data_IF_154738342405
#
_entry.id   IF_154738342405
#
_cell.length_a   1.000
_cell.length_b   1.000
_cell.length_c   1.000
_cell.angle_alpha   90.00
_cell.angle_beta   90.00
_cell.angle_gamma   90.00
#
_symmetry.space_group_name_H-M   'P 1'
#
loop_
_entity.id
_entity.type
_entity.pdbx_description
1 polymer ?
#
# COMPACT_ATOMS: atom_id res chain seq x y z
N UNK A 1 81.38 -52.88 25.71
CA UNK A 1 80.01 -51.90 26.15
C UNK A 1 78.92 -51.01 25.69
N UNK A 2 78.10 -51.42 24.95
CA UNK A 2 77.06 -51.15 23.80
C UNK A 2 76.53 -49.86 24.81
N UNK A 3 76.20 -48.36 24.44
CA UNK A 3 75.69 -47.52 24.67
C UNK A 3 74.36 -47.53 24.11
N UNK A 4 73.10 -47.05 24.92
CA UNK A 4 71.55 -47.12 23.67
C UNK A 4 71.48 -45.59 24.16
N UNK A 5 71.00 -44.88 22.63
CA UNK A 5 70.81 -43.36 22.44
C UNK A 5 68.70 -43.85 22.33
N UNK A 6 68.32 -43.33 23.26
CA UNK A 6 67.01 -42.89 23.67
C UNK A 6 66.69 -42.04 22.37
N UNK A 7 65.80 -42.32 21.89
CA UNK A 7 65.37 -41.32 20.83
C UNK A 7 63.86 -40.57 21.45
N UNK A 8 63.88 -39.39 21.43
CA UNK A 8 62.74 -38.69 22.56
C UNK A 8 61.77 -38.59 20.82
N UNK A 9 60.35 -38.79 20.69
CA UNK A 9 59.65 -38.39 19.81
C UNK A 9 58.61 -37.47 20.63
N UNK A 10 58.68 -36.31 19.81
CA UNK A 10 58.01 -35.07 20.65
C UNK A 10 56.86 -35.01 19.36
N UNK A 11 55.51 -35.50 20.00
CA UNK A 11 54.04 -35.08 19.63
C UNK A 11 53.63 -33.51 19.69
N UNK A 12 53.45 -32.81 18.43
CA UNK A 12 53.03 -31.97 18.31
C UNK A 12 51.62 -32.22 18.29
N UNK A 13 51.03 -31.58 19.33
CA UNK A 13 49.52 -31.40 19.58
C UNK A 13 48.82 -29.91 18.48
N UNK A 14 48.12 -30.00 17.46
CA UNK A 14 47.70 -29.29 16.64
C UNK A 14 46.39 -28.80 17.30
N UNK A 15 45.91 -28.02 17.85
CA UNK A 15 44.54 -27.53 18.35
C UNK A 15 43.95 -26.69 17.24
N UNK A 16 43.04 -27.26 16.43
CA UNK A 16 41.92 -26.46 15.62
C UNK A 16 40.95 -26.10 16.06
N UNK A 17 41.25 -24.60 16.55
CA UNK A 17 40.19 -23.58 17.03
C UNK A 17 38.79 -23.07 15.74
N UNK A 18 37.80 -24.43 15.62
CA UNK A 18 36.65 -23.39 15.07
C UNK A 18 36.17 -22.53 15.60
N UNK A 19 36.19 -21.52 14.69
CA UNK A 19 35.57 -20.22 14.96
C UNK A 19 33.94 -20.64 14.24
N UNK A 20 32.95 -20.60 15.73
CA UNK A 20 31.90 -20.80 15.02
C UNK A 20 31.41 -19.60 14.50
N UNK A 21 31.48 -18.88 12.82
CA UNK A 21 30.62 -17.67 12.69
C UNK A 21 29.37 -18.11 12.74
N UNK A 22 27.96 -17.40 13.92
CA UNK A 22 27.11 -17.40 14.07
C UNK A 22 26.13 -16.45 13.00
N UNK A 23 25.99 -16.75 12.12
CA UNK A 23 25.09 -15.70 10.92
C UNK A 23 23.76 -15.71 11.50
N UNK A 24 23.38 -14.32 12.47
CA UNK A 24 22.11 -13.93 12.54
C UNK A 24 21.71 -13.35 11.65
N UNK A 25 20.39 -14.45 11.26
CA UNK A 25 19.54 -14.20 10.37
C UNK A 25 19.03 -13.10 10.46
N UNK A 26 19.00 -11.70 9.75
CA UNK A 26 17.95 -10.38 10.08
C UNK A 26 17.01 -10.85 9.91
N UNK A 27 15.62 -10.91 10.24
CA UNK A 27 14.52 -11.26 10.08
C UNK A 27 14.21 -9.79 9.92
N UNK A 28 14.08 -9.77 8.44
CA UNK A 28 13.56 -8.33 7.70
C UNK A 28 11.98 -7.88 8.12
N UNK A 29 12.17 -7.11 9.38
CA UNK A 29 10.47 -6.85 9.41
C UNK A 29 9.93 -6.45 8.43
N UNK A 30 8.38 -7.08 8.68
CA UNK A 30 7.32 -6.69 7.37
C UNK A 30 7.15 -5.09 7.51
N UNK A 31 7.13 -5.24 6.19
CA UNK A 31 7.12 -3.62 5.47
C UNK A 31 5.99 -3.16 6.33
N UNK A 32 5.97 -1.72 6.66
CA UNK A 32 5.19 -0.69 7.09
C UNK A 32 3.84 -0.71 6.06
N UNK A 33 2.99 -0.67 6.22
CA UNK A 33 1.81 -0.62 5.28
C UNK A 33 0.35 0.28 6.05
N UNK A 34 -0.41 1.05 4.94
CA UNK A 34 -1.59 1.81 5.57
C UNK A 34 -2.46 2.11 3.87
N UNK A 35 -3.74 2.27 4.81
CA UNK A 35 -5.14 2.09 3.51
C UNK A 35 -5.51 0.52 3.25
N UNK A 36 -5.95 0.08 2.67
CA UNK A 36 -6.50 -1.23 2.56
C UNK A 36 -5.42 -2.63 3.04
N UNK A 37 -5.75 -3.54 3.77
CA UNK A 37 -4.99 -4.41 4.01
C UNK A 37 -5.15 -5.79 2.58
N UNK A 38 -4.35 -5.62 1.95
CA UNK A 38 -4.79 -6.46 0.64
C UNK A 38 -3.42 -7.65 0.87
N UNK A 39 -3.94 -8.58 0.73
CA UNK A 39 -3.41 -10.42 0.98
C UNK A 39 -3.81 -11.12 -0.92
N UNK A 40 -2.99 -11.97 -0.69
CA UNK A 40 -3.45 -12.81 -1.69
C UNK A 40 -4.82 -13.50 -1.68
N UNK A 41 -5.43 -13.24 -0.72
CA UNK A 41 -6.76 -13.52 -0.32
C UNK A 41 -7.79 -13.16 -0.62
N UNK A 42 -7.56 -11.54 -0.63
CA UNK A 42 -8.45 -10.08 -0.55
C UNK A 42 -9.37 -10.49 -1.65
N UNK A 43 -10.57 -10.53 -1.64
CA UNK A 43 -12.03 -11.13 -3.01
C UNK A 43 -12.75 -9.93 -2.61
N UNK A 44 -12.90 -8.58 -2.79
CA UNK A 44 -14.05 -7.95 -3.50
C UNK A 44 -15.11 -9.02 -2.97
N UNK A 45 -16.10 -8.04 -2.35
CA UNK A 45 -17.75 -8.96 -2.42
C UNK A 45 -17.91 -8.85 -4.19
N UNK A 46 -18.88 -10.29 -4.62
CA UNK A 46 -18.95 -10.59 -5.91
C UNK A 46 -20.17 -9.09 -6.27
N UNK A 47 -20.86 -8.19 -5.18
CA UNK A 47 -21.32 -7.51 -5.49
C UNK A 47 -21.63 -6.04 -6.00
N UNK A 48 -20.20 -5.79 -5.37
CA UNK A 48 -19.16 -4.66 -5.35
C UNK A 48 -18.98 -4.22 -6.72
N UNK A 49 -19.34 -3.65 -7.91
CA UNK A 49 -18.46 -2.98 -8.58
C UNK A 49 -17.87 -2.07 -8.48
N UNK A 50 -16.83 -1.89 -9.15
CA UNK A 50 -15.72 -1.37 -9.56
C UNK A 50 -16.42 0.30 -8.95
N UNK A 51 -15.81 0.86 -8.59
CA UNK A 51 -16.76 2.37 -8.12
C UNK A 51 -15.50 2.67 -9.04
N UNK A 52 -16.66 4.00 -9.87
CA UNK A 52 -16.03 5.41 -10.41
C UNK A 52 -16.58 6.21 -9.64
N UNK A 53 -15.90 7.79 -10.34
CA UNK A 53 -16.55 9.13 -10.33
C UNK A 53 -17.64 8.58 -11.00
N UNK A 54 -18.57 8.38 -10.53
CA UNK A 54 -20.11 8.68 -11.47
C UNK A 54 -20.29 10.58 -11.65
N UNK A 55 -19.48 10.72 -12.75
CA UNK A 55 -19.58 12.25 -13.28
C UNK A 55 -20.81 11.93 -14.32
N UNK A 56 -21.24 13.33 -14.34
CA UNK A 56 -21.87 13.56 -15.74
C UNK A 56 -20.72 13.11 -17.27
N UNK A 57 -21.12 12.55 -18.16
CA UNK A 57 -19.52 12.31 -19.19
C UNK A 57 -18.31 13.23 -18.99
N UNK A 58 -17.73 12.67 -18.80
CA UNK A 58 -16.23 13.87 -18.47
C UNK A 58 -15.68 14.32 -18.04
N UNK A 59 -16.03 14.17 -16.52
CA UNK A 59 -15.99 15.23 -15.34
C UNK A 59 -15.28 14.20 -14.16
N UNK A 60 -14.05 14.50 -13.65
CA UNK A 60 -12.96 13.62 -13.07
C UNK A 60 -13.65 14.14 -11.62
N UNK A 61 -13.67 13.26 -10.56
CA UNK A 61 -13.66 13.63 -8.99
C UNK A 61 -12.35 13.12 -8.86
N UNK A 62 -12.19 13.16 -7.28
CA UNK A 62 -11.13 12.98 -6.07
C UNK A 62 -12.62 12.14 -5.08
N UNK A 63 -11.43 10.43 -4.91
CA UNK A 63 -12.34 10.06 -3.97
C UNK A 63 -11.18 10.13 -2.71
N UNK A 64 -11.54 10.31 -1.29
CA UNK A 64 -10.63 10.23 -0.08
C UNK A 64 -10.99 9.55 0.39
N UNK A 65 -10.02 8.36 0.64
CA UNK A 65 -10.07 7.23 1.89
C UNK A 65 -10.46 7.50 3.21
N UNK A 66 -11.40 7.51 4.09
CA UNK A 66 -11.35 7.67 5.30
C UNK A 66 -11.09 6.66 6.43
N UNK A 67 -11.78 5.68 6.05
CA UNK A 67 -11.65 4.04 6.31
C UNK A 67 -10.60 3.01 5.32
N UNK A 68 -10.11 2.02 5.94
CA UNK A 68 -9.36 1.00 5.31
C UNK A 68 -10.37 -0.70 5.49
N UNK A 69 -10.38 -1.02 4.38
CA UNK A 69 -10.69 -2.80 4.64
C UNK A 69 -9.56 -3.28 5.38
N UNK A 70 -9.81 -3.98 6.52
CA UNK A 70 -9.17 -5.01 7.36
C UNK A 70 -8.49 -3.92 8.39
N UNK A 71 -8.45 -3.15 8.33
CA UNK A 71 -7.75 -2.02 9.25
C UNK A 71 -8.78 -0.94 10.09
N UNK A 72 -7.62 -0.58 11.19
CA UNK A 72 -8.40 -0.14 12.15
C UNK A 72 -8.49 1.55 11.66
N UNK A 73 -7.58 1.72 10.57
CA UNK A 73 -7.42 3.51 10.26
C UNK A 73 -6.56 3.33 9.07
N UNK A 74 -6.97 4.04 8.40
CA UNK A 74 -6.83 4.38 6.67
C UNK A 74 -5.81 5.47 6.89
N UNK A 75 -5.63 6.05 8.19
CA UNK A 75 -4.47 7.18 8.33
C UNK A 75 -2.70 6.37 8.05
N UNK A 76 -1.78 7.29 7.61
CA UNK A 76 -0.10 6.88 7.47
C UNK A 76 -0.37 6.93 9.01
N UNK A 77 0.77 6.04 9.33
CA UNK A 77 0.98 6.15 10.76
C UNK A 77 2.06 6.80 11.31
N UNK A 78 2.94 7.38 10.43
CA UNK A 78 3.87 7.66 10.42
C UNK A 78 4.77 8.77 9.35
N UNK A 79 5.49 9.49 9.69
CA UNK A 79 5.69 10.15 8.63
C UNK A 79 6.98 9.00 7.72
N UNK A 80 7.36 9.36 6.18
CA UNK A 80 8.20 8.85 5.62
C UNK A 80 8.07 8.89 4.04
N UNK A 81 8.34 7.66 3.51
CA UNK A 81 8.33 7.94 1.74
C UNK A 81 7.82 6.53 1.55
N UNK A 82 6.39 6.45 1.03
CA UNK A 82 5.60 5.23 0.32
C UNK A 82 6.78 5.06 -0.70
N UNK A 83 6.94 3.52 -0.91
CA UNK A 83 7.94 3.19 -2.50
C UNK A 83 7.05 2.00 -2.81
N UNK A 84 5.64 1.68 -2.63
CA UNK A 84 4.66 0.65 -3.37
C UNK A 84 3.38 1.60 -3.18
N UNK A 85 2.62 1.10 -4.15
CA UNK A 85 0.83 1.53 -4.41
C UNK A 85 0.85 0.23 -4.70
N UNK A 86 -0.08 -0.90 -4.16
CA UNK A 86 -0.82 -2.11 -4.15
C UNK A 86 -2.16 -1.52 -4.39
N UNK A 87 -3.28 -2.48 -5.30
CA UNK A 87 -4.74 -2.32 -5.94
C UNK A 87 -4.99 -3.19 -6.55
N UNK A 88 -6.36 -3.21 -6.09
CA UNK A 88 -7.22 -4.64 -7.08
C UNK A 88 -7.83 -3.50 -7.57
N UNK A 89 -7.47 -3.67 -9.15
CA UNK A 89 -8.55 -3.02 -9.96
C UNK A 89 -9.80 -3.79 -10.64
N UNK A 90 -10.64 -2.57 -11.06
CA UNK A 90 -11.74 -3.05 -11.73
C UNK A 90 -11.30 -3.36 -13.36
N UNK A 91 -11.87 -2.52 -14.25
CA UNK A 91 -11.69 -2.28 -15.95
C UNK A 91 -10.30 -1.67 -15.87
N UNK A 92 -9.53 -2.47 -16.77
CA UNK A 92 -8.31 -1.70 -17.24
C UNK A 92 -8.26 -0.16 -17.27
N UNK A 93 -7.46 0.57 -16.95
CA UNK A 93 -7.78 2.38 -16.60
C UNK A 93 -6.34 3.11 -15.96
N UNK A 94 -6.98 3.96 -15.87
CA UNK A 94 -5.53 4.82 -15.22
C UNK A 94 -6.45 5.41 -14.14
N UNK A 95 -5.68 5.56 -12.76
CA UNK A 95 -5.90 7.09 -11.75
C UNK A 95 -4.73 7.66 -11.30
N UNK A 96 -5.16 8.63 -11.00
CA UNK A 96 -3.42 9.31 -9.98
C UNK A 96 -3.77 9.37 -8.55
N UNK A 97 -2.43 9.07 -8.08
CA UNK A 97 -2.40 9.13 -6.65
C UNK A 97 -2.46 10.15 -5.84
N UNK A 98 -3.07 10.67 -4.98
CA UNK A 98 -3.07 11.80 -3.88
C UNK A 98 -2.43 11.27 -2.66
N UNK A 99 -2.00 12.31 -2.07
CA UNK A 99 -2.12 12.12 -0.65
C UNK A 99 -3.34 13.93 -0.13
N UNK A 100 -4.10 12.85 0.68
CA UNK A 100 -4.99 13.92 1.56
C UNK A 100 -5.17 14.02 2.97
N UNK A 101 -5.60 15.08 3.58
CA UNK A 101 -5.90 15.67 4.82
C UNK A 101 -7.48 15.00 4.70
N UNK A 102 -7.87 14.84 6.34
CA UNK A 102 -9.27 14.83 6.10
C UNK A 102 -9.45 15.51 7.73
N UNK A 103 -10.57 16.29 7.28
CA UNK A 103 -10.86 17.36 8.76
C UNK A 103 -12.39 17.15 9.02
N UNK A 104 -12.61 16.87 10.19
CA UNK A 104 -14.49 16.70 10.55
C UNK A 104 -15.07 15.30 9.82
N UNK A 105 -14.09 14.52 9.73
CA UNK A 105 -14.83 13.54 8.90
C UNK A 105 -15.49 13.87 7.57
N UNK A 106 -15.90 15.22 7.17
CA UNK A 106 -16.67 15.53 5.79
C UNK A 106 -15.92 16.45 4.80
N UNK A 107 -14.46 16.58 5.27
CA UNK A 107 -13.80 17.76 4.34
C UNK A 107 -12.34 17.47 4.06
N UNK A 108 -12.02 17.25 2.88
CA UNK A 108 -10.40 16.98 2.59
C UNK A 108 -9.68 18.09 1.92
N UNK A 109 -8.56 18.33 1.88
CA UNK A 109 -7.59 18.89 0.93
C UNK A 109 -6.43 17.80 0.81
N UNK A 110 -6.37 18.14 -0.77
CA UNK A 110 -5.25 17.45 -1.51
C UNK A 110 -3.57 17.90 -0.74
N UNK A 111 -2.92 17.02 -0.51
CA UNK A 111 -1.39 17.88 0.18
C UNK A 111 -0.23 17.68 -0.50
N UNK A 112 -0.19 16.31 -1.91
CA UNK A 112 0.68 15.76 -2.61
C UNK A 112 -0.07 15.47 -3.88
N UNK A 113 0.37 15.65 -5.00
CA UNK A 113 0.37 14.96 -6.10
C UNK A 113 0.88 13.99 -6.62
N UNK A 114 1.21 12.22 -6.26
CA UNK A 114 1.83 11.39 -7.01
C UNK A 114 1.30 11.20 -8.42
N UNK A 115 2.24 10.27 -8.82
CA UNK A 115 2.10 9.63 -10.06
C UNK A 115 0.95 9.23 -10.45
N UNK A 116 0.86 8.99 -12.09
CA UNK A 116 -0.68 8.32 -13.22
C UNK A 116 0.03 6.61 -12.24
N UNK A 117 -1.43 6.07 -12.46
CA UNK A 117 -0.95 4.64 -12.09
C UNK A 117 -1.59 3.88 -13.70
N UNK A 118 -1.48 3.56 -14.45
CA UNK A 118 -1.92 2.45 -15.49
C UNK A 118 -2.27 1.29 -15.49
N UNK A 119 -3.43 0.17 -15.13
CA UNK A 119 -3.63 -0.56 -14.47
C UNK A 119 -4.57 -1.65 -15.95
N UNK A 120 -4.45 -2.85 -15.39
CA UNK A 120 -4.75 -3.97 -16.41
C UNK A 120 -6.50 -3.70 -16.04
N UNK A 121 -6.56 -3.81 -15.14
CA UNK A 121 -7.83 -4.21 -14.57
C UNK A 121 -8.35 -5.77 -14.75
N UNK A 122 -9.31 -5.39 -14.08
CA UNK A 122 -9.70 -7.78 -14.05
C UNK A 122 -11.19 -7.43 -13.66
N UNK A 123 -11.62 -8.47 -14.93
CA UNK A 123 -13.33 -8.95 -14.80
C UNK A 123 -14.13 -9.21 -13.54
N UNK A 124 -15.67 -8.29 -13.34
CA UNK A 124 -16.28 -8.43 -12.17
C UNK A 124 -16.67 -9.71 -11.98
N UNK A 125 -16.30 -10.91 -12.21
CA UNK A 125 -16.75 -12.60 -12.42
C UNK A 125 -14.75 -13.20 -12.42
N UNK A 126 -14.01 -12.51 -11.82
CA UNK A 126 -12.52 -13.00 -11.57
C UNK A 126 -12.79 -14.08 -10.10
N UNK A 127 -12.01 -15.23 -10.22
CA UNK A 127 -12.37 -16.15 -9.38
C UNK A 127 -11.18 -15.64 -8.05
N UNK A 128 -9.90 -14.97 -8.83
CA UNK A 128 -9.18 -14.67 -7.98
C UNK A 128 -8.36 -13.59 -8.43
N UNK A 129 -8.64 -12.48 -7.50
CA UNK A 129 -8.32 -11.32 -7.62
C UNK A 129 -6.60 -10.74 -7.72
N UNK A 130 -6.49 -10.16 -8.54
CA UNK A 130 -4.42 -10.16 -8.27
C UNK A 130 -4.48 -8.66 -7.75
N UNK A 131 -3.48 -9.12 -7.09
CA UNK A 131 -3.22 -7.39 -6.31
C UNK A 131 -2.22 -6.81 -7.71
N UNK A 132 -2.67 -5.89 -8.13
CA UNK A 132 -1.40 -4.96 -8.98
C UNK A 132 -0.45 -4.00 -8.08
N UNK A 133 1.03 -4.01 -8.72
CA UNK A 133 2.25 -3.27 -7.75
C UNK A 133 2.70 -2.51 -8.52
N UNK A 134 2.73 -0.87 -8.17
CA UNK A 134 3.33 -0.04 -8.67
C UNK A 134 4.62 0.56 -7.78
N UNK A 135 5.93 0.71 -8.29
CA UNK A 135 6.88 0.96 -7.54
C UNK A 135 6.49 2.59 -7.76
N UNK A 136 6.78 3.32 -6.36
CA UNK A 136 6.65 4.82 -6.49
C UNK A 136 7.43 5.55 -5.71
N UNK A 137 7.40 6.54 -5.25
CA UNK A 137 7.85 7.59 -4.31
C UNK A 137 7.25 8.63 -4.28
N UNK A 138 6.46 8.46 -3.02
CA UNK A 138 5.67 9.32 -2.85
C UNK A 138 5.96 9.85 -1.00
N UNK A 139 6.11 11.19 -0.85
CA UNK A 139 6.33 11.92 0.54
C UNK A 139 5.26 11.77 1.19
N UNK A 140 5.07 11.24 2.50
CA UNK A 140 3.97 11.27 3.27
C UNK A 140 3.95 11.60 4.82
N UNK A 141 2.99 12.57 5.46
CA UNK A 141 2.97 12.63 6.98
C UNK A 141 2.25 11.86 7.75
N UNK A 142 2.50 11.87 8.55
CA UNK A 142 1.64 10.71 9.75
C UNK A 142 -0.30 11.54 9.46
N UNK A 143 -0.88 10.85 9.56
CA UNK A 143 -2.27 11.47 9.80
C UNK A 143 -2.89 11.49 8.30
N UNK A 144 -2.36 11.56 7.57
CA UNK A 144 -2.44 12.02 6.05
C UNK A 144 -3.31 10.30 5.19
N UNK A 145 -4.29 10.25 4.25
CA UNK A 145 -4.44 9.19 3.61
C UNK A 145 -4.37 9.37 2.56
N UNK A 146 -4.67 8.21 1.81
CA UNK A 146 -4.43 7.77 0.60
C UNK A 146 -6.28 8.61 -0.26
N UNK A 147 -5.61 8.80 -1.39
CA UNK A 147 -6.71 9.35 -2.25
C UNK A 147 -6.16 9.22 -3.68
N UNK A 148 -7.53 9.88 -4.75
CA UNK A 148 -7.19 9.38 -6.50
C UNK A 148 -8.13 9.65 -6.79
N UNK A 149 -7.14 10.51 -8.12
CA UNK A 149 -8.37 11.42 -9.26
C UNK A 149 -8.50 10.47 -10.29
N UNK A 150 -9.72 9.80 -11.13
CA UNK A 150 -9.83 9.04 -11.83
C UNK A 150 -10.75 10.11 -12.67
N UNK A 151 -10.86 9.93 -14.26
CA UNK A 151 -11.19 9.85 -15.28
C UNK A 151 -12.29 9.04 -15.57
N UNK A 152 -11.65 7.90 -15.59
CA UNK A 152 -12.71 6.49 -15.90
C UNK A 152 -13.40 5.89 -15.11
N UNK A 153 -14.39 4.98 -15.62
CA UNK A 153 -15.22 4.38 -14.74
C UNK A 153 -14.85 2.99 -14.58
N UNK A 154 -15.14 2.54 -13.14
CA UNK A 154 -14.41 1.28 -12.76
C UNK A 154 -13.45 1.21 -12.28
N UNK A 155 -12.72 1.84 -12.16
CA UNK A 155 -11.28 2.08 -11.74
C UNK A 155 -10.57 1.33 -10.40
N UNK A 156 -11.33 1.54 -9.05
CA UNK A 156 -10.85 0.03 -8.32
C UNK A 156 -12.01 -0.53 -7.68
N UNK A 157 -11.25 -1.65 -7.45
CA UNK A 157 -12.37 -2.52 -6.38
C UNK A 157 -12.54 -2.26 -5.24
N UNK A 158 -14.02 -2.32 -4.94
CA UNK A 158 -14.39 -2.07 -3.65
C UNK A 158 -15.38 -3.05 -2.58
N UNK A 159 -14.69 -3.28 -1.07
CA UNK A 159 -15.69 -4.20 -0.37
C UNK A 159 -16.78 -3.48 0.44
N UNK A 160 -17.89 -4.18 0.37
CA UNK A 160 -19.04 -4.18 1.02
C UNK A 160 -18.78 -3.72 2.55
N UNK A 161 -19.51 -2.47 3.24
CA UNK A 161 -19.84 -2.73 4.58
C UNK A 161 -18.51 -1.87 5.19
N UNK A 162 -18.28 -0.98 4.37
CA UNK A 162 -17.42 0.15 4.61
C UNK A 162 -18.07 1.42 4.96
N UNK A 163 -17.91 2.37 5.80
CA UNK A 163 -17.95 3.49 6.07
C UNK A 163 -17.72 4.66 5.22
N UNK A 164 -17.89 5.51 4.57
CA UNK A 164 -17.58 6.64 4.12
C UNK A 164 -16.27 7.08 3.29
N UNK A 165 -16.24 6.46 2.03
CA UNK A 165 -15.05 7.42 1.41
C UNK A 165 -15.77 8.88 0.97
N UNK A 166 -15.24 10.37 1.23
CA UNK A 166 -15.43 11.37 0.64
C UNK A 166 -15.32 11.41 -1.09
N UNK A 167 -16.47 12.07 -1.47
CA UNK A 167 -16.10 11.66 -3.01
C UNK A 167 -16.20 13.59 -3.04
N UNK A 168 -15.46 14.65 -4.16
CA UNK A 168 -15.23 15.46 -4.37
C UNK A 168 -15.74 16.07 -5.85
N UNK A 169 -16.30 16.43 -6.38
CA UNK A 169 -16.74 17.18 -8.02
C UNK A 169 -16.98 18.35 -7.96
N UNK A 170 -16.28 19.16 -8.58
CA UNK A 170 -14.77 18.79 -9.15
C UNK A 170 -13.53 17.87 -8.13
N UNK A 171 -12.60 17.62 -8.86
CA UNK A 171 -11.68 16.90 -8.27
C UNK A 171 -10.86 17.78 -7.47
N UNK A 172 -10.69 17.34 -6.35
CA UNK A 172 -9.31 18.56 -5.30
C UNK A 172 -8.19 19.00 -6.35
N UNK A 173 -7.84 20.08 -5.85
CA UNK A 173 -5.98 20.18 -6.34
C UNK A 173 -5.12 20.67 -5.20
N UNK A 174 -3.96 20.40 -5.54
CA UNK A 174 -2.79 20.56 -4.16
C UNK A 174 -2.65 22.49 -4.07
N UNK A 175 -2.72 22.86 -2.82
CA UNK A 175 -2.92 24.13 -2.55
C UNK A 175 -4.19 24.63 -2.41
N UNK A 176 -5.29 24.40 -2.55
CA UNK A 176 -6.93 24.21 -2.16
C UNK A 176 -6.46 23.98 -0.65
N UNK A 177 -7.94 25.08 0.23
CA UNK A 177 -8.33 25.09 1.35
C UNK A 177 -8.84 23.11 1.91
N UNK A 178 -9.15 23.27 2.79
CA UNK A 178 -10.11 22.33 3.25
C UNK A 178 -11.75 22.05 2.18
N UNK A 179 -11.84 21.64 1.55
CA UNK A 179 -13.10 21.66 0.63
C UNK A 179 -14.26 20.63 1.32
N UNK A 180 -15.40 21.00 0.97
CA UNK A 180 -16.88 20.25 1.60
C UNK A 180 -16.68 19.08 0.53
N UNK A 181 -16.78 17.65 0.89
CA UNK A 181 -17.26 16.66 0.05
C UNK A 181 -18.22 16.58 -0.22
N UNK A 182 -19.13 16.75 -1.64
CA UNK A 182 -19.84 16.59 -2.29
C UNK A 182 -21.21 15.16 -2.07
N UNK A 183 -20.16 14.45 -1.88
CA UNK A 183 -21.20 13.38 -1.51
C UNK A 183 -19.91 12.19 -0.81
N UNK A 184 -20.79 10.85 -0.53
CA UNK A 184 -20.19 9.81 0.30
C UNK A 184 -20.95 8.56 0.06
N UNK A 185 -19.73 7.39 -0.20
CA UNK A 185 -19.94 6.20 -0.70
C UNK A 185 -19.27 5.53 0.69
N UNK A 186 -19.95 4.40 0.94
CA UNK A 186 -19.77 2.93 1.74
C UNK A 186 -19.01 1.95 1.52
N UNK A 187 -18.48 1.83 0.64
CA UNK A 187 -17.33 1.50 0.05
C UNK A 187 -15.70 1.47 0.60
N UNK A 188 -15.22 0.45 0.53
CA UNK A 188 -14.10 0.27 1.10
C UNK A 188 -13.17 0.27 -0.03
N UNK A 189 -12.26 1.07 -0.42
CA UNK A 189 -11.37 1.20 -1.79
C UNK A 189 -10.29 0.16 -1.61
N UNK A 190 -10.01 -0.66 -2.31
CA UNK A 190 -8.35 -1.80 -2.43
C UNK A 190 -7.76 -1.27 -2.73
N UNK A 191 -7.36 -0.41 -1.92
CA UNK A 191 -5.89 0.36 -2.52
C UNK A 191 -5.15 0.42 -0.83
N UNK A 192 -3.92 -0.10 -1.45
CA UNK A 192 -2.54 0.02 -0.38
C UNK A 192 -1.46 0.51 -0.18
N UNK A 193 -1.12 1.66 0.46
CA UNK A 193 0.49 1.65 0.17
C UNK A 193 1.68 1.10 0.93
N UNK A 194 2.70 1.20 0.82
CA UNK A 194 4.03 0.40 1.48
C UNK A 194 4.59 1.35 1.46
N UNK A 195 5.24 1.42 2.44
CA UNK A 195 6.84 2.42 2.83
C UNK A 195 7.94 1.24 1.97
N UNK A 196 8.77 2.78 2.03
CA UNK A 196 10.33 1.67 1.74
C UNK A 196 10.84 1.65 3.09
#
# INVERSE_FOLDING_TARGET
MRGRTMSRVAAATLTILLVAVSASAVSAASPTRFGAKLTTNTQPSNSSPAHDCEPTEGQSCTRVMTNAYGRSSAKAPKDGTIGKIRLIAGDAGSLRVYMAKVKDGTKAKVVYKGPKLDFTGQPNNAVDYKIETFNVTIPVKAGQVLAFKSTTTSVLRCDSGGTRQLIFQPYLQVGQSYQQADDTDGCFMLIEAQYK
#
